data_IF_126954730210
#
_entry.id   IF_126954730210
#
_cell.length_a   1.000
_cell.length_b   1.000
_cell.length_c   1.000
_cell.angle_alpha   90.00
_cell.angle_beta   90.00
_cell.angle_gamma   90.00
#
_symmetry.space_group_name_H-M   'P 1'
#
loop_
_entity.id
_entity.type
_entity.pdbx_description
1 polymer ?
#
# COMPACT_ATOMS: atom_id res chain seq x y z
N UNK A 1 -35.85 -18.13 -0.84
CA UNK A 1 -35.31 -17.34 0.88
C UNK A 1 -34.30 -17.07 0.98
N UNK A 2 -33.29 -16.03 0.48
CA UNK A 2 -31.91 -16.32 0.66
C UNK A 2 -31.62 -15.61 2.06
N UNK A 3 -30.54 -16.06 2.59
CA UNK A 3 -30.32 -16.08 3.63
C UNK A 3 -29.15 -15.56 3.57
N UNK A 4 -29.28 -13.68 4.44
CA UNK A 4 -28.59 -12.48 4.59
C UNK A 4 -27.28 -13.46 5.31
N UNK A 5 -26.09 -13.77 4.70
CA UNK A 5 -25.00 -14.28 5.43
C UNK A 5 -24.00 -12.84 5.94
N UNK A 6 -24.77 -12.79 7.55
CA UNK A 6 -24.03 -12.38 8.24
C UNK A 6 -22.61 -12.15 8.13
N UNK A 7 -21.89 -11.11 7.79
CA UNK A 7 -20.17 -11.10 7.58
C UNK A 7 -19.68 -11.73 8.39
N UNK A 8 -18.87 -12.66 8.91
CA UNK A 8 -18.64 -13.32 10.10
C UNK A 8 -16.80 -12.64 9.88
N UNK A 9 -16.84 -11.77 11.40
CA UNK A 9 -15.74 -10.89 11.66
C UNK A 9 -14.80 -11.58 11.46
N UNK A 10 -14.23 -12.87 11.51
CA UNK A 10 -13.16 -13.96 11.44
C UNK A 10 -13.04 -13.94 10.14
N UNK A 11 -13.59 -14.48 9.06
CA UNK A 11 -13.79 -14.26 7.79
C UNK A 11 -13.55 -13.04 7.49
N UNK A 12 -13.96 -12.05 7.52
CA UNK A 12 -13.77 -10.22 6.76
C UNK A 12 -12.23 -9.98 7.29
N UNK A 13 -11.90 -10.43 8.34
CA UNK A 13 -10.23 -10.32 8.78
C UNK A 13 -9.40 -11.24 8.10
N UNK A 14 -9.70 -12.18 7.73
CA UNK A 14 -8.65 -13.26 7.30
C UNK A 14 -8.60 -12.69 5.48
N UNK A 15 -10.04 -12.40 4.78
CA UNK A 15 -9.87 -11.72 3.64
C UNK A 15 -9.07 -11.03 3.53
N UNK A 16 -9.04 -9.88 4.50
CA UNK A 16 -8.03 -8.57 4.16
C UNK A 16 -6.95 -8.76 4.26
N UNK A 17 -6.17 -9.66 5.73
CA UNK A 17 -5.26 -10.16 5.61
C UNK A 17 -4.51 -10.83 4.08
N UNK A 18 -5.44 -11.49 3.48
CA UNK A 18 -4.46 -11.79 2.47
C UNK A 18 -4.72 -10.57 1.29
N UNK A 19 -5.74 -10.24 1.24
CA UNK A 19 -5.93 -9.14 0.53
C UNK A 19 -4.48 -7.92 0.24
N UNK A 20 -4.65 -7.65 1.76
CA UNK A 20 -3.35 -6.53 1.95
C UNK A 20 -1.51 -7.25 1.62
N UNK A 21 -1.38 -8.70 1.90
CA UNK A 21 0.13 -9.30 2.24
C UNK A 21 -0.01 -9.61 0.34
N UNK A 22 -1.36 -9.92 -0.01
CA UNK A 22 -0.95 -9.79 -1.72
C UNK A 22 -0.61 -8.36 -2.61
N UNK A 23 -0.92 -7.75 -2.06
CA UNK A 23 -1.16 -6.31 -2.13
C UNK A 23 0.31 -5.49 -2.40
N UNK A 24 0.91 -6.48 -1.10
CA UNK A 24 1.91 -6.24 -0.19
C UNK A 24 3.28 -6.59 -1.45
N UNK A 25 3.05 -7.25 -1.82
CA UNK A 25 3.91 -8.58 -2.93
C UNK A 25 4.88 -7.55 -4.07
N UNK A 26 3.87 -6.70 -4.60
CA UNK A 26 4.08 -5.94 -6.00
C UNK A 26 5.84 -4.92 -5.85
N UNK A 27 5.22 -3.82 -4.63
CA UNK A 27 6.40 -3.07 -4.23
C UNK A 27 7.84 -4.03 -3.16
N UNK A 28 7.52 -4.97 -2.77
CA UNK A 28 8.62 -5.90 -2.05
C UNK A 28 8.75 -6.97 -3.03
N UNK A 29 8.88 -7.26 -3.89
CA UNK A 29 8.91 -7.85 -5.21
C UNK A 29 10.24 -7.12 -5.92
N UNK A 30 9.71 -5.77 -6.12
CA UNK A 30 10.36 -5.05 -6.70
C UNK A 30 11.56 -4.39 -5.97
N UNK A 31 11.97 -4.53 -4.47
CA UNK A 31 12.87 -4.46 -3.66
C UNK A 31 13.38 -5.21 -3.81
N UNK A 32 13.54 -6.71 -3.97
CA UNK A 32 14.03 -7.99 -3.99
C UNK A 32 15.05 -7.67 -5.26
N UNK A 33 14.23 -7.52 -6.50
CA UNK A 33 14.77 -7.88 -7.77
C UNK A 33 16.32 -6.54 -8.18
N UNK A 34 15.63 -5.40 -7.40
CA UNK A 34 16.28 -4.15 -8.16
C UNK A 34 18.00 -4.14 -6.67
N UNK A 35 18.55 -4.84 -6.84
CA UNK A 35 20.52 -4.56 -6.27
C UNK A 35 21.55 -3.32 -5.99
N UNK A 36 20.95 -2.75 -6.90
CA UNK A 36 21.55 -0.75 -6.75
C UNK A 36 20.70 0.03 -5.96
N UNK A 37 21.20 -0.06 -4.65
CA UNK A 37 20.71 1.04 -3.27
C UNK A 37 19.90 2.66 -4.15
N UNK A 38 20.70 3.02 -5.44
CA UNK A 38 19.71 4.41 -5.60
C UNK A 38 18.86 4.06 -6.83
N UNK A 39 18.76 2.88 -7.30
CA UNK A 39 17.96 2.47 -8.41
C UNK A 39 16.64 2.14 -7.45
N UNK A 40 16.81 1.59 -6.84
CA UNK A 40 15.88 0.52 -5.99
C UNK A 40 14.98 1.97 -5.14
N UNK A 41 15.52 2.79 -4.77
CA UNK A 41 15.11 3.89 -3.64
C UNK A 41 14.08 4.90 -4.83
N UNK A 42 14.36 4.74 -5.84
CA UNK A 42 13.35 5.44 -7.01
C UNK A 42 12.58 4.65 -7.51
N UNK A 43 12.71 3.46 -7.38
CA UNK A 43 11.81 2.25 -8.43
C UNK A 43 10.45 2.06 -7.33
N UNK A 44 10.53 1.87 -5.88
CA UNK A 44 9.70 1.18 -5.25
C UNK A 44 8.47 1.98 -4.98
N UNK A 45 8.87 3.50 -4.77
CA UNK A 45 7.95 4.26 -4.89
C UNK A 45 7.03 4.57 -5.78
N UNK A 46 7.50 4.49 -7.11
CA UNK A 46 6.81 4.76 -8.17
C UNK A 46 5.80 3.19 -8.56
N UNK A 47 6.56 1.75 -8.17
CA UNK A 47 6.04 0.41 -8.12
C UNK A 47 4.46 0.66 -7.21
N UNK A 48 4.51 0.94 -6.44
CA UNK A 48 4.15 1.08 -4.90
C UNK A 48 3.09 2.33 -5.07
N UNK A 49 3.22 3.85 -6.05
CA UNK A 49 2.30 4.89 -6.51
C UNK A 49 1.31 4.07 -7.22
N UNK A 50 1.75 3.18 -8.30
CA UNK A 50 1.01 2.08 -9.45
C UNK A 50 -0.04 1.54 -8.88
N UNK A 51 0.83 0.69 -7.93
CA UNK A 51 -0.70 -0.29 -7.23
C UNK A 51 -1.25 0.26 -6.31
N UNK A 52 -1.06 1.32 -5.79
CA UNK A 52 -1.73 2.18 -5.14
C UNK A 52 -2.95 2.34 -5.85
N UNK A 53 -2.71 3.61 -7.25
CA UNK A 53 -3.59 3.83 -8.26
C UNK A 53 -4.65 2.72 -8.94
N UNK A 54 -3.96 1.27 -8.88
CA UNK A 54 -4.91 0.33 -9.17
C UNK A 54 -6.02 0.00 -8.11
N UNK A 55 -5.15 -0.21 -7.03
CA UNK A 55 -6.09 -0.69 -5.82
C UNK A 55 -7.09 0.28 -5.45
N UNK A 56 -6.75 1.69 -5.64
CA UNK A 56 -7.42 2.59 -5.37
C UNK A 56 -8.87 2.71 -6.34
N UNK A 57 -8.47 2.28 -7.97
CA UNK A 57 -9.77 2.61 -8.62
C UNK A 57 -10.27 1.46 -8.62
N UNK A 58 -9.69 0.09 -8.49
CA UNK A 58 -10.71 -1.19 -7.88
C UNK A 58 -11.45 -1.01 -6.83
N UNK A 59 -10.80 -0.77 -5.44
CA UNK A 59 -12.26 -0.48 -4.59
C UNK A 59 -12.75 0.39 -4.73
N UNK A 60 -12.31 1.33 -5.52
CA UNK A 60 -14.10 2.06 -5.78
C UNK A 60 -15.07 1.65 -6.47
N UNK A 61 -14.66 1.21 -7.49
CA UNK A 61 -15.37 0.02 -8.26
C UNK A 61 -15.89 -0.86 -7.63
N UNK A 62 -15.41 -1.78 -6.65
CA UNK A 62 -16.02 -2.66 -5.58
C UNK A 62 -17.00 -1.62 -4.57
N UNK A 63 -16.73 -0.83 -4.35
CA UNK A 63 -17.29 0.34 -3.75
C UNK A 63 -18.29 1.26 -3.49
N UNK A 64 -18.60 1.32 -5.10
CA UNK A 64 -19.89 1.93 -5.86
C UNK A 64 -19.37 3.42 -5.27
N UNK A 65 -18.42 4.01 -5.13
CA UNK A 65 -17.63 5.30 -4.71
C UNK A 65 -17.12 6.16 -5.87
N UNK A 66 -17.04 7.19 -6.23
CA UNK A 66 -16.28 7.97 -7.18
C UNK A 66 -14.81 7.97 -7.42
N UNK A 67 -14.77 7.23 -8.37
CA UNK A 67 -13.36 6.72 -8.73
C UNK A 67 -12.08 7.43 -8.65
N UNK A 68 -12.48 8.85 -9.11
CA UNK A 68 -11.31 9.59 -8.66
C UNK A 68 -11.22 10.30 -7.11
N UNK A 69 -12.33 10.52 -6.63
CA UNK A 69 -12.06 10.92 -5.11
C UNK A 69 -11.24 9.68 -4.14
N UNK A 70 -11.75 8.19 -4.61
CA UNK A 70 -10.88 7.44 -3.78
C UNK A 70 -9.38 7.50 -4.38
N UNK A 71 -9.02 7.05 -5.50
CA UNK A 71 -7.68 7.08 -6.31
C UNK A 71 -6.85 8.06 -5.24
N UNK A 72 -7.23 9.38 -5.70
CA UNK A 72 -6.41 10.68 -5.17
C UNK A 72 -6.28 10.44 -3.22
N UNK A 73 -7.36 10.32 -2.74
CA UNK A 73 -7.01 9.71 -1.43
C UNK A 73 -6.27 8.78 -1.21
N UNK A 74 -6.13 7.46 -1.74
CA UNK A 74 -5.24 6.52 -1.71
C UNK A 74 -3.89 6.70 -1.99
N UNK A 75 -3.70 7.63 -2.83
CA UNK A 75 -1.99 7.92 -3.00
C UNK A 75 -1.59 9.04 -2.54
N UNK A 76 -2.37 9.81 -2.30
CA UNK A 76 -2.33 11.11 -1.29
C UNK A 76 -1.94 10.43 0.62
N UNK A 77 -2.85 9.73 0.92
CA UNK A 77 -2.33 8.56 1.78
C UNK A 77 -1.10 7.95 1.76
N UNK A 78 -1.30 7.37 0.83
CA UNK A 78 0.64 7.18 0.40
C UNK A 78 1.52 7.55 0.39
N UNK A 79 1.74 8.93 -0.63
CA UNK A 79 2.56 10.04 -0.34
C UNK A 79 2.97 10.38 1.29
N UNK A 80 1.70 10.17 2.00
CA UNK A 80 2.50 11.22 3.51
C UNK A 80 2.86 9.88 4.52
N UNK A 81 2.23 8.53 4.13
CA UNK A 81 3.34 7.54 4.50
C UNK A 81 4.13 7.61 4.47
N UNK A 82 4.75 7.52 3.33
CA UNK A 82 5.90 7.42 2.80
C UNK A 82 7.24 8.59 3.50
N UNK A 83 6.42 9.44 3.17
CA UNK A 83 7.21 10.91 3.75
C UNK A 83 7.40 10.39 5.04
N UNK A 84 6.75 10.23 5.77
CA UNK A 84 6.84 10.47 7.36
C UNK A 84 7.25 9.11 7.97
N UNK A 85 7.73 7.54 6.84
CA UNK A 85 8.64 6.51 7.21
C UNK A 85 9.86 7.25 6.94
N UNK A 86 9.97 7.88 5.69
CA UNK A 86 11.26 7.74 5.46
C UNK A 86 11.96 9.35 6.28
N UNK A 87 11.13 9.88 6.55
CA UNK A 87 11.45 10.99 7.68
C UNK A 87 11.96 10.82 9.07
N UNK A 88 11.23 9.75 9.22
CA UNK A 88 11.24 9.02 10.53
C UNK A 88 13.22 8.27 10.43
N UNK A 89 12.88 7.75 9.51
CA UNK A 89 14.37 7.17 9.10
C UNK A 89 15.46 7.83 9.28
N UNK A 90 15.29 8.91 8.41
CA UNK A 90 16.19 9.85 8.44
C UNK A 90 16.55 10.65 9.61
N UNK A 91 15.91 10.97 10.76
CA UNK A 91 15.98 11.50 11.95
C UNK A 91 17.01 9.99 12.79
N UNK A 92 16.07 9.12 12.87
CA UNK A 92 16.54 7.86 13.40
C UNK A 92 18.42 8.11 13.33
N UNK A 93 18.56 7.65 12.13
CA UNK A 93 19.79 7.72 11.04
C UNK A 93 20.67 8.96 11.55
N UNK A 94 20.39 10.12 12.03
CA UNK A 94 20.56 11.44 12.71
C UNK A 94 20.62 11.23 13.64
N UNK A 95 20.20 10.74 14.01
CA UNK A 95 20.40 10.56 15.83
C UNK A 95 21.91 9.25 16.48
N UNK A 96 22.79 8.86 15.16
CA UNK A 96 23.88 8.01 15.67
C UNK A 96 23.58 6.78 15.78
N UNK A 97 21.95 6.13 14.98
CA UNK A 97 21.85 4.81 15.20
C UNK A 97 21.59 4.58 13.39
N UNK A 98 23.02 3.65 13.27
CA UNK A 98 23.86 3.38 11.98
C UNK A 98 22.78 2.30 11.54
N UNK A 99 21.36 1.94 11.34
CA UNK A 99 21.21 1.01 10.39
C UNK A 99 21.60 0.46 9.22
#
# INVERSE_FOLDING_TARGET
>A
MEKMKLPNPYQAAFASALSFSIGALVPLLSATFITDYKIRLMVIPIVATLALTTFGLVGAVLGKSPSLRSCVRVVCGGFVAMGVTFGLTKLLSSCGLQL
#
